data_IF_098609172813
#
_entry.id   IF_098609172813
#
_cell.length_a   1.000
_cell.length_b   1.000
_cell.length_c   1.000
_cell.angle_alpha   90.00
_cell.angle_beta   90.00
_cell.angle_gamma   90.00
#
_symmetry.space_group_name_H-M   'P 1'
#
loop_
_entity.id
_entity.type
_entity.pdbx_description
1 polymer ?
#
# COMPACT_ATOMS: atom_id res chain seq x y z
N UNK A 1 -5.73 -6.21 88.05
CA UNK A 1 -5.70 -5.28 87.10
C UNK A 1 -4.68 -5.56 85.94
N UNK A 2 -5.40 -6.06 85.05
CA UNK A 2 -4.75 -7.13 83.71
C UNK A 2 -6.06 -7.09 82.68
N UNK A 3 -6.64 -6.24 82.27
CA UNK A 3 -8.06 -6.11 81.67
C UNK A 3 -8.10 -4.45 81.16
N UNK A 4 -7.45 -3.53 81.49
CA UNK A 4 -7.31 -2.07 80.49
C UNK A 4 -6.56 -2.04 79.46
N UNK A 5 -5.72 -2.47 79.26
CA UNK A 5 -4.06 -2.51 78.65
C UNK A 5 -4.71 -3.07 77.00
N UNK A 6 -5.53 -4.04 77.20
CA UNK A 6 -6.10 -4.36 75.63
C UNK A 6 -7.11 -3.90 74.99
N UNK A 7 -7.91 -2.71 75.86
CA UNK A 7 -8.91 -2.04 75.57
C UNK A 7 -8.61 -0.59 74.75
N UNK A 8 -7.13 -0.32 74.77
CA UNK A 8 -6.50 0.62 73.74
C UNK A 8 -5.62 0.22 72.62
N UNK A 9 -5.37 -0.75 72.83
CA UNK A 9 -4.84 -1.11 71.44
C UNK A 9 -5.50 -1.34 70.44
N UNK A 10 -7.21 -2.35 70.72
CA UNK A 10 -7.73 -2.56 69.95
C UNK A 10 -8.42 -1.18 69.39
N UNK A 11 -8.83 0.02 69.61
CA UNK A 11 -9.14 1.38 69.54
C UNK A 11 -8.38 2.41 68.37
N UNK A 12 -7.26 1.90 68.45
CA UNK A 12 -5.94 2.31 67.58
C UNK A 12 -6.38 1.82 65.96
N UNK A 13 -6.15 0.41 66.03
CA UNK A 13 -6.01 -0.13 65.00
C UNK A 13 -7.56 -0.22 64.16
N UNK A 14 -8.62 0.05 64.41
CA UNK A 14 -9.73 0.22 64.22
C UNK A 14 -10.21 1.80 63.35
N UNK A 15 -9.55 2.43 63.57
CA UNK A 15 -9.60 4.25 63.39
C UNK A 15 -8.48 4.07 61.99
N UNK A 16 -7.39 3.22 61.85
CA UNK A 16 -6.94 3.45 61.02
C UNK A 16 -7.07 2.52 59.42
N UNK A 17 -8.17 1.69 59.83
CA UNK A 17 -8.85 0.65 58.51
C UNK A 17 -9.87 1.52 58.20
N UNK A 18 -10.65 2.57 58.67
CA UNK A 18 -11.95 3.33 58.30
C UNK A 18 -11.46 4.42 57.17
N UNK A 19 -10.49 5.22 57.25
CA UNK A 19 -9.78 5.95 56.94
C UNK A 19 -9.38 5.98 55.10
N UNK A 20 -9.22 4.78 54.61
CA UNK A 20 -8.41 4.70 53.50
C UNK A 20 -10.15 4.51 51.95
N UNK A 21 -11.10 4.58 52.34
CA UNK A 21 -12.00 3.94 51.25
C UNK A 21 -12.77 5.24 51.03
N UNK A 22 -12.19 6.45 50.78
CA UNK A 22 -13.67 7.73 50.47
C UNK A 22 -12.47 8.39 50.09
N UNK A 23 -11.35 8.39 49.20
CA UNK A 23 -10.77 9.16 48.25
C UNK A 23 -10.52 8.39 46.79
N UNK A 24 -11.21 8.34 45.81
CA UNK A 24 -11.12 7.86 44.47
C UNK A 24 -12.12 7.26 43.80
N UNK A 25 -13.30 7.73 43.74
CA UNK A 25 -14.32 7.97 42.19
C UNK A 25 -13.72 9.03 42.11
N UNK A 26 -12.66 9.66 41.36
CA UNK A 26 -12.73 10.25 40.12
C UNK A 26 -13.18 9.67 38.94
N UNK A 27 -14.59 10.30 38.09
CA UNK A 27 -14.91 9.39 37.42
C UNK A 27 -14.09 9.63 36.49
N UNK A 28 -13.75 8.97 35.95
CA UNK A 28 -12.58 8.77 34.93
C UNK A 28 -13.32 8.24 33.68
N UNK A 29 -13.96 9.92 32.81
CA UNK A 29 -14.03 10.07 32.04
C UNK A 29 -12.61 9.79 30.89
N UNK A 30 -12.90 8.70 30.61
CA UNK A 30 -12.35 8.13 29.58
C UNK A 30 -12.57 8.99 28.59
N UNK A 31 -11.78 10.24 28.13
CA UNK A 31 -11.58 10.61 26.99
C UNK A 31 -11.66 9.64 25.87
N UNK A 32 -12.62 9.72 24.87
CA UNK A 32 -12.94 8.24 24.00
C UNK A 32 -11.13 8.62 23.16
N UNK A 33 -10.78 7.63 23.39
CA UNK A 33 -8.94 7.97 22.67
C UNK A 33 -9.18 7.63 21.22
N UNK A 34 -8.95 9.16 20.73
CA UNK A 34 -8.78 9.34 19.36
C UNK A 34 -8.47 7.91 18.86
N UNK A 35 -8.79 6.98 17.85
CA UNK A 35 -8.21 5.91 18.27
C UNK A 35 -7.06 6.21 17.48
N UNK A 36 -5.43 6.35 17.90
CA UNK A 36 -4.52 6.96 17.13
C UNK A 36 -4.18 6.10 15.83
N UNK A 37 -4.37 5.12 15.90
CA UNK A 37 -3.99 4.05 14.59
C UNK A 37 -5.01 3.81 13.45
N UNK A 38 -5.97 5.12 13.70
CA UNK A 38 -6.70 5.08 12.31
C UNK A 38 -6.83 6.46 12.01
N UNK A 39 -6.60 6.06 10.40
CA UNK A 39 -6.61 7.12 9.63
C UNK A 39 -8.09 7.40 8.61
N UNK A 40 -8.96 8.27 8.35
CA UNK A 40 -9.82 8.53 7.32
C UNK A 40 -8.93 9.47 6.31
N UNK A 41 -9.25 9.32 5.62
CA UNK A 41 -8.34 9.95 4.14
C UNK A 41 -9.62 10.10 2.84
N UNK A 42 -9.56 10.96 2.20
CA UNK A 42 -10.11 11.03 0.48
C UNK A 42 -8.80 10.96 -0.48
N UNK A 43 -8.96 10.24 -1.39
CA UNK A 43 -8.25 9.73 -2.38
C UNK A 43 -9.40 9.95 -3.76
N UNK A 44 -7.96 10.45 -4.51
CA UNK A 44 -8.90 10.40 -6.25
C UNK A 44 -7.75 9.69 -7.09
N UNK A 45 -8.15 9.42 -7.93
CA UNK A 45 -6.80 8.96 -9.38
C UNK A 45 -7.61 8.75 -10.90
N UNK A 46 -7.30 9.48 -11.60
CA UNK A 46 -7.72 9.42 -13.22
C UNK A 46 -7.31 7.69 -13.63
N UNK A 47 -7.49 7.57 -14.25
CA UNK A 47 -7.01 6.40 -15.41
C UNK A 47 -7.57 6.48 -16.74
N UNK A 48 -6.79 6.22 -17.75
CA UNK A 48 -6.72 7.15 -18.91
C UNK A 48 -7.32 5.33 -20.11
N UNK A 49 -8.21 5.39 -20.02
CA UNK A 49 -8.80 4.24 -20.77
C UNK A 49 -8.34 4.03 -22.28
N UNK A 50 -7.50 2.43 -22.53
CA UNK A 50 -7.24 1.90 -23.63
C UNK A 50 -8.54 1.48 -24.39
N UNK A 51 -7.91 1.57 -25.47
CA UNK A 51 -8.82 0.95 -26.71
C UNK A 51 -9.48 -0.68 -26.62
N UNK A 52 -8.99 -1.20 -26.10
CA UNK A 52 -9.37 -2.32 -25.70
C UNK A 52 -9.75 -2.83 -24.13
N UNK A 53 -10.35 -1.78 -23.42
CA UNK A 53 -10.39 -1.85 -21.80
C UNK A 53 -11.77 -1.46 -21.59
N UNK A 54 -12.24 -2.85 -21.12
CA UNK A 54 -14.05 -3.39 -20.48
C UNK A 54 -14.67 -2.57 -19.55
N UNK A 55 -15.43 -2.13 -19.23
CA UNK A 55 -15.46 -1.21 -18.21
C UNK A 55 -15.05 -2.07 -16.73
N UNK A 56 -15.73 -2.94 -17.25
CA UNK A 56 -14.91 -3.55 -15.51
C UNK A 56 -13.44 -3.35 -15.18
N UNK A 57 -12.58 -3.25 -16.28
CA UNK A 57 -11.45 -3.00 -16.19
C UNK A 57 -11.10 -1.45 -15.98
N UNK A 58 -11.15 -0.91 -16.55
CA UNK A 58 -10.67 0.53 -16.22
C UNK A 58 -11.20 1.03 -14.79
N UNK A 59 -12.65 0.26 -14.53
CA UNK A 59 -12.80 1.29 -13.36
C UNK A 59 -12.47 0.29 -11.94
N UNK A 60 -12.04 -1.35 -11.88
CA UNK A 60 -10.57 -1.62 -11.33
C UNK A 60 -9.65 -1.03 -11.09
N UNK A 61 -8.58 -0.64 -12.27
CA UNK A 61 -7.53 0.03 -12.66
C UNK A 61 -7.67 0.99 -11.55
N UNK A 62 -8.68 2.11 -12.21
CA UNK A 62 -8.65 3.50 -11.55
C UNK A 62 -9.01 3.65 -9.80
N UNK A 63 -9.69 2.44 -9.54
CA UNK A 63 -10.23 2.29 -7.67
C UNK A 63 -9.36 1.72 -7.52
N UNK A 64 -8.32 0.66 -8.13
CA UNK A 64 -7.26 0.29 -7.60
C UNK A 64 -5.84 1.45 -7.19
N UNK A 65 -6.01 2.33 -7.94
CA UNK A 65 -4.93 3.39 -8.05
C UNK A 65 -5.75 4.59 -6.71
N UNK A 66 -6.46 4.87 -6.98
CA UNK A 66 -7.18 5.67 -5.88
C UNK A 66 -6.89 4.94 -4.07
N UNK A 67 -7.25 3.43 -4.09
CA UNK A 67 -6.69 2.88 -3.14
C UNK A 67 -5.04 2.80 -2.53
N UNK A 68 -4.47 2.33 -3.59
CA UNK A 68 -2.96 2.59 -3.17
C UNK A 68 -2.55 4.02 -3.28
N UNK A 69 -2.61 4.86 -3.95
CA UNK A 69 -2.74 6.42 -3.29
C UNK A 69 -3.11 6.77 -2.05
N UNK A 70 -4.07 5.88 -1.32
CA UNK A 70 -4.32 6.48 0.15
C UNK A 70 -3.66 4.86 0.71
N UNK A 71 -3.05 4.25 0.25
CA UNK A 71 -2.51 3.42 1.31
C UNK A 71 -0.99 3.93 1.76
N UNK A 72 -0.18 4.44 0.14
CA UNK A 72 0.85 5.45 0.36
C UNK A 72 0.78 6.70 1.11
N UNK A 73 0.13 7.13 1.47
CA UNK A 73 -0.54 8.41 2.16
C UNK A 73 -0.65 8.17 3.87
N UNK A 74 -1.06 6.85 4.14
CA UNK A 74 -1.47 6.21 5.22
C UNK A 74 0.05 5.38 5.56
N UNK A 75 0.09 5.34 5.09
CA UNK A 75 1.84 4.71 5.54
C UNK A 75 3.32 5.57 5.51
N UNK A 76 3.26 6.74 5.14
CA UNK A 76 3.57 7.49 5.20
C UNK A 76 3.45 8.32 7.14
N UNK A 77 2.27 8.41 7.21
CA UNK A 77 1.77 9.37 8.19
C UNK A 77 2.08 7.98 9.61
N UNK A 78 1.54 7.11 9.51
CA UNK A 78 1.49 5.73 10.03
C UNK A 78 3.25 5.43 10.49
N UNK A 79 3.87 5.76 9.48
CA UNK A 79 5.41 5.36 10.06
C UNK A 79 6.13 7.03 10.64
N UNK A 80 5.44 7.90 10.65
CA UNK A 80 6.22 9.13 11.50
C UNK A 80 5.85 9.19 12.50
N UNK A 81 4.19 8.17 13.15
CA UNK A 81 3.78 8.51 14.04
C UNK A 81 4.82 7.28 15.28
N UNK A 82 5.49 6.16 14.43
CA UNK A 82 5.72 5.28 15.08
C UNK A 82 4.84 3.91 14.87
N UNK A 83 3.79 4.14 14.29
CA UNK A 83 2.50 2.64 14.32
C UNK A 83 2.72 1.97 13.02
N UNK A 84 3.53 1.95 12.21
CA UNK A 84 4.21 1.29 11.14
C UNK A 84 5.44 0.96 11.23
N UNK A 85 5.57 -0.54 11.36
CA UNK A 85 6.88 -0.67 10.72
C UNK A 85 7.67 -1.21 9.72
N UNK A 86 8.92 -0.33 9.86
CA UNK A 86 9.57 -0.70 8.19
C UNK A 86 9.07 -1.80 7.49
N UNK A 87 8.59 -2.06 6.38
CA UNK A 87 8.69 -3.47 5.69
C UNK A 87 9.99 -3.23 4.85
N UNK A 88 10.96 -2.29 4.67
CA UNK A 88 12.12 -2.43 3.73
C UNK A 88 11.72 -3.17 2.49
N UNK A 89 12.07 -4.29 1.54
CA UNK A 89 12.24 -4.69 0.42
C UNK A 89 10.82 -5.24 0.00
N UNK A 90 10.10 -5.68 0.57
CA UNK A 90 8.56 -5.88 0.57
C UNK A 90 7.83 -4.98 0.86
N UNK A 91 7.84 -3.74 1.22
CA UNK A 91 7.07 -2.26 1.53
C UNK A 91 6.33 -2.40 -0.19
N UNK A 92 6.47 -2.34 -1.30
CA UNK A 92 5.65 -2.70 -2.02
C UNK A 92 4.32 -3.35 -2.69
N UNK A 93 5.14 -4.59 -2.33
CA UNK A 93 4.41 -6.09 -2.33
C UNK A 93 3.46 -6.10 -1.37
N UNK A 94 3.86 -5.18 -0.37
CA UNK A 94 2.27 -5.45 0.83
C UNK A 94 1.18 -4.10 0.68
N UNK A 95 2.06 -3.20 0.04
CA UNK A 95 1.17 -2.12 -0.55
C UNK A 95 0.17 -2.30 -1.37
N UNK A 96 0.96 -3.17 -2.03
CA UNK A 96 -0.54 -3.61 -3.56
C UNK A 96 -1.61 -4.21 -2.89
N UNK A 97 -1.07 -5.35 -1.76
CA UNK A 97 -2.14 -6.42 -1.52
C UNK A 97 -2.64 -5.62 -0.60
N UNK A 98 -2.60 -4.83 0.35
CA UNK A 98 -3.44 -4.09 1.67
C UNK A 98 -4.05 -2.93 0.60
N UNK A 99 -4.08 -2.43 -0.38
CA UNK A 99 -4.90 -1.72 -1.06
C UNK A 99 -5.75 -2.87 -1.76
N UNK A 100 -5.12 -3.52 -2.24
CA UNK A 100 -6.50 -4.43 -2.68
C UNK A 100 -8.08 -4.79 -2.02
N UNK A 101 -7.23 -5.30 -0.46
CA UNK A 101 -8.54 -5.65 0.47
C UNK A 101 -8.98 -4.18 1.02
N UNK A 102 -8.87 -3.21 1.16
CA UNK A 102 -9.06 -1.56 1.59
C UNK A 102 -10.27 -1.87 0.98
N UNK A 103 -11.51 -1.26 2.27
CA UNK A 103 -12.41 -1.16 2.28
C UNK A 103 -13.00 0.38 2.01
N UNK A 104 -13.92 1.11 1.21
CA UNK A 104 -13.97 2.37 0.60
C UNK A 104 -15.46 2.57 0.79
N UNK A 105 -15.50 3.59 0.30
CA UNK A 105 -16.82 4.11 -0.24
C UNK A 105 -16.75 5.45 -1.26
N UNK A 106 -17.21 5.26 -2.40
CA UNK A 106 -16.99 5.99 -3.46
C UNK A 106 -18.06 7.20 -3.18
N UNK A 107 -17.21 8.77 -3.47
CA UNK A 107 -17.49 9.89 -3.08
C UNK A 107 -17.74 10.45 -4.41
N UNK A 108 -16.90 10.23 -5.43
CA UNK A 108 -17.42 10.82 -6.87
C UNK A 108 -16.92 9.60 -7.95
N UNK A 109 -17.43 9.47 -9.29
CA UNK A 109 -16.88 8.77 -10.28
C UNK A 109 -17.70 9.74 -11.08
N UNK A 110 -16.70 9.70 -12.68
CA UNK A 110 -17.05 10.07 -13.40
C UNK A 110 -16.19 9.81 -14.70
N UNK A 111 -16.77 9.47 -16.43
CA UNK A 111 -16.22 9.36 -17.39
C UNK A 111 -15.62 10.89 -17.43
N UNK A 112 -14.68 10.96 -18.31
CA UNK A 112 -13.89 12.09 -18.80
C UNK A 112 -13.62 12.75 -20.17
N UNK A 113 -14.78 12.50 -20.80
CA UNK A 113 -15.23 11.96 -22.40
C UNK A 113 -13.44 12.88 -22.99
N UNK A 114 -13.39 14.34 -23.38
CA UNK A 114 -12.83 14.69 -24.06
C UNK A 114 -11.36 14.09 -23.89
N UNK A 115 -10.77 13.43 -22.28
CA UNK A 115 -9.30 13.01 -22.31
C UNK A 115 -9.24 11.63 -22.47
N UNK A 116 -10.42 11.06 -22.88
CA UNK A 116 -10.48 9.31 -22.95
C UNK A 116 -10.21 9.00 -21.47
N UNK A 117 -10.75 9.39 -20.31
CA UNK A 117 -10.11 8.91 -18.80
C UNK A 117 -11.08 8.89 -17.86
N UNK A 118 -11.17 8.20 -16.96
CA UNK A 118 -12.14 7.73 -15.99
C UNK A 118 -11.55 8.27 -14.64
N UNK A 119 -11.84 8.77 -14.13
CA UNK A 119 -11.99 9.29 -12.64
C UNK A 119 -12.61 8.79 -11.87
N UNK A 120 -11.86 8.74 -10.37
CA UNK A 120 -12.69 7.89 -8.89
C UNK A 120 -12.37 9.00 -7.70
N UNK A 121 -13.17 9.02 -7.05
CA UNK A 121 -12.57 9.82 -5.87
C UNK A 121 -13.27 9.15 -4.54
N UNK A 122 -12.48 8.10 -3.86
CA UNK A 122 -13.35 7.60 -2.79
C UNK A 122 -12.80 8.04 -1.14
N UNK A 123 -13.39 7.75 -0.31
CA UNK A 123 -13.00 7.71 1.24
C UNK A 123 -12.70 6.42 1.54
N UNK A 124 -12.09 6.59 2.59
CA UNK A 124 -11.29 5.23 2.84
C UNK A 124 -10.69 5.53 4.47
N UNK A 125 -11.12 4.16 5.32
CA UNK A 125 -10.54 4.62 6.79
C UNK A 125 -9.57 3.28 6.88
N UNK A 126 -8.42 3.64 7.17
CA UNK A 126 -7.10 2.84 6.78
C UNK A 126 -6.59 2.40 8.54
N UNK A 127 -6.11 1.40 8.76
CA UNK A 127 -5.27 1.24 9.97
C UNK A 127 -4.27 0.47 10.11
N UNK A 128 -3.02 0.16 10.39
CA UNK A 128 -1.85 -0.20 10.93
C UNK A 128 -2.17 -1.61 10.59
N UNK A 129 -3.36 -2.53 11.11
CA UNK A 129 -4.00 -3.66 10.91
C UNK A 129 -3.85 -3.95 9.40
N UNK A 130 -4.21 -2.92 8.68
CA UNK A 130 -4.33 -3.29 7.14
C UNK A 130 -3.38 -3.50 6.20
N UNK A 131 -1.80 -3.33 6.82
CA UNK A 131 -0.92 -3.54 5.88
C UNK A 131 -0.23 -5.05 6.74
N UNK A 132 -0.44 -5.38 8.22
CA UNK A 132 -0.75 -6.70 8.35
C UNK A 132 -1.57 -7.52 7.49
N UNK A 133 -2.70 -7.51 7.56
CA UNK A 133 -3.27 -8.20 6.07
C UNK A 133 -2.52 -8.06 4.95
N UNK A 134 -2.16 -7.27 4.61
CA UNK A 134 -1.53 -7.12 3.65
C UNK A 134 -0.48 -8.14 3.64
N UNK A 135 0.65 -8.51 4.41
CA UNK A 135 1.83 -8.73 5.11
C UNK A 135 1.26 -10.18 4.90
N UNK A 136 0.52 -10.76 5.69
CA UNK A 136 0.56 -12.31 6.00
C UNK A 136 -0.27 -12.93 4.59
N UNK A 137 -1.06 -12.26 4.02
CA UNK A 137 -1.38 -12.24 2.30
C UNK A 137 -0.44 -12.83 1.82
N UNK A 138 0.94 -11.62 1.46
CA UNK A 138 1.96 -12.07 0.97
C UNK A 138 2.72 -12.93 1.17
N UNK A 139 2.76 -13.45 2.54
CA UNK A 139 3.30 -15.01 3.09
C UNK A 139 2.67 -15.91 2.56
N UNK A 140 1.45 -15.83 2.73
CA UNK A 140 0.41 -17.03 1.87
C UNK A 140 1.13 -16.99 0.45
N UNK A 141 0.84 -16.35 -0.36
CA UNK A 141 1.13 -16.22 -1.63
C UNK A 141 2.67 -16.44 -1.98
N UNK A 142 3.70 -15.97 -1.27
CA UNK A 142 5.04 -16.52 -0.87
C UNK A 142 5.39 -18.08 -0.82
N UNK A 143 4.40 -18.96 -0.20
CA UNK A 143 3.98 -20.14 0.20
C UNK A 143 3.27 -20.89 -1.19
N UNK A 144 2.42 -20.47 -1.26
CA UNK A 144 1.80 -20.79 -2.66
C UNK A 144 2.55 -20.70 -4.07
N UNK A 145 3.58 -20.05 -4.57
CA UNK A 145 4.74 -19.98 -5.34
C UNK A 145 5.34 -20.45 -5.14
N UNK A 146 6.06 -21.17 -4.32
CA UNK A 146 6.69 -22.18 -3.73
C UNK A 146 6.50 -23.27 -4.54
N UNK A 147 5.26 -23.59 -4.83
CA UNK A 147 4.59 -24.94 -5.08
C UNK A 147 4.54 -24.97 -6.74
N UNK A 148 5.40 -23.76 -7.49
CA UNK A 148 4.85 -23.82 -8.96
C UNK A 148 5.25 -24.69 -9.49
N UNK A 149 4.91 -25.44 -10.72
CA UNK A 149 5.49 -25.97 -11.75
C UNK A 149 6.66 -25.31 -12.74
N UNK A 150 7.10 -25.62 -13.04
CA UNK A 150 8.33 -25.07 -14.24
C UNK A 150 7.61 -24.16 -14.83
N UNK A 151 6.76 -25.02 -15.36
CA UNK A 151 5.54 -24.36 -17.04
C UNK A 151 4.74 -23.41 -15.87
N UNK A 152 4.53 -23.47 -15.19
CA UNK A 152 3.62 -22.29 -14.60
C UNK A 152 4.83 -20.92 -13.91
N UNK A 153 5.83 -21.69 -13.45
CA UNK A 153 7.09 -20.11 -13.52
C UNK A 153 7.19 -19.60 -15.06
N UNK A 154 7.58 -20.55 -15.78
CA UNK A 154 8.15 -20.16 -17.11
C UNK A 154 6.93 -19.55 -17.92
N UNK A 155 6.15 -19.98 -17.38
CA UNK A 155 4.72 -19.33 -18.65
C UNK A 155 4.10 -18.30 -18.31
N UNK A 156 4.37 -17.83 -17.03
CA UNK A 156 4.03 -16.16 -16.49
C UNK A 156 3.26 -15.77 -16.94
N UNK A 157 1.73 -16.90 -16.23
CA UNK A 157 0.49 -16.36 -17.08
C UNK A 157 -0.07 -15.20 -15.88
N UNK A 158 -0.79 -14.44 -16.27
CA UNK A 158 -1.52 -13.31 -15.45
C UNK A 158 -2.78 -14.05 -15.35
N UNK A 159 -3.37 -13.62 -14.05
CA UNK A 159 -4.88 -13.80 -13.76
C UNK A 159 -5.78 -13.36 -14.79
N UNK A 160 -6.92 -14.49 -15.08
CA UNK A 160 -8.06 -14.08 -15.77
C UNK A 160 -8.70 -13.22 -15.06
N UNK A 161 -8.92 -13.07 -14.04
CA UNK A 161 -9.57 -12.23 -13.19
C UNK A 161 -8.68 -11.25 -12.85
N UNK A 162 -9.66 -9.93 -12.91
CA UNK A 162 -8.78 -8.69 -12.94
C UNK A 162 -8.37 -8.43 -11.37
N UNK A 163 -7.29 -8.39 -10.55
CA UNK A 163 -6.55 -8.25 -9.24
C UNK A 163 -5.41 -7.72 -9.22
N UNK A 164 -5.65 -6.32 -9.42
CA UNK A 164 -4.16 -5.45 -9.82
C UNK A 164 -3.32 -5.53 -8.59
N UNK A 165 -3.64 -5.54 -7.08
CA UNK A 165 -2.66 -5.75 -6.11
C UNK A 165 -2.24 -6.96 -6.49
N UNK A 166 -3.08 -8.33 -6.42
CA UNK A 166 -2.13 -9.63 -6.29
C UNK A 166 -1.40 -9.19 -7.44
N UNK A 167 -1.57 -8.99 -8.61
CA UNK A 167 -0.84 -8.39 -10.36
C UNK A 167 0.27 -7.91 -9.54
N UNK A 168 0.84 -6.91 -9.42
CA UNK A 168 1.97 -6.22 -9.46
C UNK A 168 2.47 -6.66 -8.06
N UNK A 169 1.92 -6.83 -6.65
CA UNK A 169 2.59 -7.92 -5.78
C UNK A 169 3.52 -8.56 -6.15
N UNK A 170 2.81 -9.43 -7.29
CA UNK A 170 3.72 -10.58 -7.55
C UNK A 170 5.50 -10.46 -8.10
N UNK A 171 5.23 -9.62 -9.23
CA UNK A 171 6.43 -8.58 -10.19
C UNK A 171 7.14 -8.19 -9.15
N UNK A 172 6.78 -7.28 -7.62
CA UNK A 172 7.50 -6.64 -6.91
C UNK A 172 8.46 -7.86 -5.71
N UNK A 173 7.71 -9.13 -5.75
CA UNK A 173 8.15 -10.35 -5.40
C UNK A 173 9.29 -10.69 -5.87
N UNK A 174 9.36 -11.12 -7.37
CA UNK A 174 9.94 -11.36 -8.62
C UNK A 174 11.35 -10.40 -8.66
N UNK A 175 11.30 -8.97 -8.06
CA UNK A 175 12.49 -7.97 -8.11
C UNK A 175 12.83 -8.24 -6.30
N UNK A 176 12.36 -8.26 -5.26
CA UNK A 176 12.77 -8.31 -4.02
C UNK A 176 13.47 -10.08 -4.41
N UNK A 177 13.36 -11.36 -4.81
CA UNK A 177 14.12 -12.33 -5.55
C UNK A 177 15.05 -11.97 -6.35
N UNK A 178 15.44 -11.25 -7.20
CA UNK A 178 17.09 -10.35 -7.75
C UNK A 178 16.14 -11.60 -9.30
N UNK A 179 15.12 -11.89 -9.71
CA UNK A 179 14.56 -12.63 -10.79
C UNK A 179 13.85 -11.28 -12.13
N UNK A 180 15.00 -10.40 -11.77
CA UNK A 180 14.68 -9.49 -13.28
C UNK A 180 14.01 -9.54 -14.07
N UNK A 181 14.57 -10.47 -14.62
CA UNK A 181 14.27 -10.74 -16.35
C UNK A 181 13.08 -11.95 -16.59
N UNK A 182 12.38 -12.72 -15.22
CA UNK A 182 11.19 -12.97 -14.92
C UNK A 182 10.01 -12.22 -14.91
N UNK A 183 10.34 -11.36 -13.86
CA UNK A 183 9.76 -10.14 -13.49
C UNK A 183 8.89 -9.08 -14.59
N UNK A 184 10.34 -8.59 -15.91
CA UNK A 184 10.13 -8.48 -17.09
C UNK A 184 9.08 -9.20 -17.72
N UNK A 185 9.21 -10.74 -17.99
CA UNK A 185 8.47 -11.33 -18.69
C UNK A 185 7.16 -11.27 -18.14
N UNK A 186 6.99 -11.75 -16.75
CA UNK A 186 5.73 -11.28 -16.12
C UNK A 186 5.31 -10.11 -16.53
N UNK A 187 5.73 -8.98 -16.47
CA UNK A 187 5.11 -7.48 -16.63
C UNK A 187 4.96 -6.87 -18.53
N UNK A 188 5.93 -7.81 -19.44
CA UNK A 188 4.92 -7.83 -20.70
C UNK A 188 3.92 -8.84 -20.81
N UNK A 189 3.23 -9.75 -19.75
CA UNK A 189 2.15 -10.15 -20.39
C UNK A 189 0.85 -9.10 -19.43
N UNK A 190 1.51 -9.10 -18.38
CA UNK A 190 0.70 -7.55 -17.70
C UNK A 190 0.08 -6.52 -18.58
N UNK A 191 1.37 -6.15 -19.70
CA UNK A 191 1.22 -5.29 -20.12
C UNK A 191 -0.24 -5.50 -21.68
N UNK A 192 0.71 -6.62 -21.85
CA UNK A 192 -0.71 -7.25 -22.97
C UNK A 192 -1.98 -6.91 -22.66
N UNK A 193 -2.08 -7.15 -21.11
CA UNK A 193 -3.56 -7.34 -20.61
C UNK A 193 -4.09 -5.63 -20.28
N UNK A 194 -2.92 -5.13 -19.95
CA UNK A 194 -3.13 -3.42 -19.16
C UNK A 194 -2.42 -2.45 -20.04
N UNK A 195 -2.68 -2.58 -21.25
CA UNK A 195 -2.17 -1.53 -21.97
C UNK A 195 -1.47 0.00 -21.40
N UNK A 196 -2.23 -0.09 -21.08
CA UNK A 196 -3.01 1.92 -20.07
C UNK A 196 -2.30 1.91 -18.80
N UNK A 197 -1.75 0.85 -17.90
CA UNK A 197 -1.60 1.18 -16.78
C UNK A 197 -0.49 1.27 -16.62
N UNK A 198 0.05 2.64 -16.26
CA UNK A 198 1.39 3.40 -16.13
C UNK A 198 1.80 3.13 -14.86
N UNK A 199 1.50 1.96 -13.87
CA UNK A 199 2.28 0.99 -12.91
C UNK A 199 2.69 0.00 -13.34
N UNK A 200 2.40 -0.60 -14.20
CA UNK A 200 3.33 -1.99 -15.26
C UNK A 200 4.54 -1.62 -15.73
N UNK A 201 4.21 -0.30 -16.67
CA UNK A 201 5.70 0.60 -17.08
C UNK A 201 6.86 1.03 -15.94
N UNK A 202 6.36 1.48 -15.14
CA UNK A 202 6.66 1.79 -13.60
C UNK A 202 7.58 0.59 -13.08
N UNK A 203 6.90 -0.05 -13.33
CA UNK A 203 7.29 -1.46 -12.34
C UNK A 203 8.69 -2.16 -13.54
N UNK A 204 8.41 -1.98 -15.11
CA UNK A 204 9.47 -2.37 -16.18
C UNK A 204 10.23 -1.78 -15.88
N UNK A 205 10.30 -0.33 -15.52
CA UNK A 205 11.69 1.16 -15.60
C UNK A 205 12.43 -0.01 -14.39
N UNK A 206 12.26 0.02 -13.18
CA UNK A 206 13.05 -0.67 -12.68
C UNK A 206 13.30 -2.02 -12.43
N UNK A 207 12.89 -2.71 -13.49
CA UNK A 207 13.66 -3.90 -13.89
C UNK A 207 14.53 -3.71 -14.49
N UNK A 208 14.32 -2.97 -15.42
CA UNK A 208 15.55 -2.11 -16.80
C UNK A 208 16.42 -2.17 -16.39
N UNK A 209 16.34 -0.95 -15.06
CA UNK A 209 17.57 -0.32 -14.11
C UNK A 209 18.29 -1.51 -14.14
N UNK A 210 17.57 -2.24 -12.81
CA UNK A 210 18.22 -3.49 -12.13
C UNK A 210 19.15 -4.26 -13.36
N UNK A 211 19.00 -4.61 -14.28
CA UNK A 211 19.45 -5.04 -15.76
C UNK A 211 20.55 -3.85 -16.46
N UNK A 212 20.55 -2.79 -15.78
CA UNK A 212 21.07 -2.19 -16.78
C UNK A 212 21.21 -1.46 -18.12
N UNK A 213 19.67 -1.80 -18.50
CA UNK A 213 19.27 -1.18 -20.02
C UNK A 213 18.74 -0.22 -19.67
N UNK A 214 19.14 1.04 -19.84
CA UNK A 214 18.58 2.35 -19.79
C UNK A 214 18.31 2.90 -20.50
N UNK A 215 18.32 2.12 -22.01
CA UNK A 215 17.81 2.86 -23.01
C UNK A 215 15.86 2.26 -22.92
N UNK A 216 16.21 1.27 -22.47
CA UNK A 216 14.65 0.42 -22.12
C UNK A 216 13.88 1.13 -20.69
N UNK A 217 14.46 1.33 -20.30
CA UNK A 217 13.65 2.37 -18.41
C UNK A 217 13.56 3.35 -19.44
N UNK A 218 14.33 4.12 -20.09
CA UNK A 218 14.09 5.39 -20.06
C UNK A 218 12.68 5.64 -21.40
N UNK A 219 12.13 4.34 -21.67
CA UNK A 219 11.63 4.44 -22.90
C UNK A 219 10.22 3.83 -21.86
N UNK A 220 10.67 2.82 -20.92
CA UNK A 220 9.44 2.49 -19.87
C UNK A 220 8.47 3.87 -19.00
N UNK A 221 9.61 4.49 -18.54
CA UNK A 221 9.52 5.72 -17.71
C UNK A 221 8.82 6.91 -18.51
N UNK A 222 8.93 6.94 -20.09
CA UNK A 222 8.37 8.16 -20.63
C UNK A 222 6.88 7.34 -20.75
N UNK A 223 6.87 6.07 -21.21
CA UNK A 223 5.27 5.77 -21.14
C UNK A 223 4.47 5.89 -20.00
N UNK A 224 4.90 5.55 -19.04
CA UNK A 224 4.53 5.56 -17.59
C UNK A 224 4.04 7.61 -17.54
N UNK A 225 5.05 7.72 -17.12
CA UNK A 225 4.68 9.24 -17.42
C UNK A 225 3.59 9.74 -18.21
N UNK A 226 3.53 9.48 -19.63
CA UNK A 226 2.64 9.46 -20.54
C UNK A 226 1.20 9.59 -20.63
N UNK A 227 1.28 8.41 -19.43
CA UNK A 227 0.28 7.59 -19.22
C UNK A 227 -0.73 8.00 -17.35
N UNK A 228 0.12 9.18 -17.01
CA UNK A 228 -0.30 10.08 -15.53
C UNK A 228 0.59 9.60 -14.62
N UNK A 229 1.47 8.80 -14.74
CA UNK A 229 2.50 8.63 -13.08
C UNK A 229 3.36 9.66 -12.67
N UNK A 230 3.06 10.19 -12.27
CA UNK A 230 3.49 10.92 -11.49
C UNK A 230 5.17 11.23 -10.77
N UNK A 231 5.49 10.04 -10.11
CA UNK A 231 6.75 9.41 -9.55
C UNK A 231 7.56 9.09 -11.60
N UNK A 232 7.29 8.82 -12.27
CA UNK A 232 7.93 8.39 -13.60
C UNK A 232 8.37 9.68 -14.03
N UNK A 233 7.60 10.97 -14.35
CA UNK A 233 7.92 11.78 -14.46
C UNK A 233 8.86 12.89 -14.03
N UNK A 234 8.96 12.93 -12.54
CA UNK A 234 10.04 13.35 -11.97
C UNK A 234 11.06 12.66 -11.86
N UNK A 235 10.99 11.16 -12.05
CA UNK A 235 12.26 10.40 -11.92
C UNK A 235 12.86 10.65 -13.52
N UNK A 236 12.08 11.33 -14.88
CA UNK A 236 13.06 11.85 -15.99
C UNK A 236 13.49 13.14 -16.03
N UNK A 237 12.65 13.99 -15.10
CA UNK A 237 13.61 15.05 -14.85
C UNK A 237 14.65 15.11 -14.15
N UNK A 238 14.37 14.21 -12.89
CA UNK A 238 16.00 14.22 -12.11
C UNK A 238 17.04 13.61 -13.36
N UNK A 239 17.03 12.42 -13.63
CA UNK A 239 17.83 11.73 -14.42
C UNK A 239 18.21 12.40 -15.83
N UNK A 240 17.61 13.26 -16.27
CA UNK A 240 18.34 14.60 -16.99
C UNK A 240 19.12 15.82 -16.82
N UNK A 241 19.17 15.84 -15.69
CA UNK A 241 19.41 17.14 -14.49
C UNK A 241 21.26 16.38 -14.12
N UNK A 242 21.21 14.69 -13.88
CA UNK A 242 22.37 14.47 -13.64
C UNK A 242 23.22 13.93 -15.13
N UNK A 243 22.60 13.63 -16.07
CA UNK A 243 23.34 13.05 -16.94
C UNK A 243 22.57 13.80 -17.88
N UNK A 244 23.37 14.26 -18.73
CA UNK A 244 23.41 15.06 -19.96
C UNK A 244 23.32 14.72 -20.78
N UNK A 245 23.77 13.21 -21.03
CA UNK A 245 24.18 12.41 -22.10
C UNK A 245 23.18 11.62 -22.47
N UNK A 246 21.87 11.35 -21.15
CA UNK A 246 20.58 10.95 -21.74
C UNK A 246 19.78 11.59 -22.28
N UNK A 247 19.88 13.08 -22.46
CA UNK A 247 18.83 13.62 -23.41
C UNK A 247 19.02 13.08 -24.68
N UNK A 248 19.87 12.10 -25.26
CA UNK A 248 19.66 11.90 -26.51
C UNK A 248 18.55 10.69 -26.81
N UNK A 249 18.56 10.34 -25.86
CA UNK A 249 17.14 9.39 -25.54
C UNK A 249 15.73 9.83 -25.24
N UNK A 250 16.01 11.30 -25.14
CA UNK A 250 14.58 12.26 -24.87
C UNK A 250 14.22 12.47 -25.98
N UNK A 251 14.26 12.67 -27.25
CA UNK A 251 13.98 12.76 -28.79
C UNK A 251 12.96 11.42 -28.98
#
# INVERSE_FOLDING_TARGET
MRIEVNMRIKIIITCLLSATLLLNWVPCFAEESKNEDTLALVSDYTYKIGSIDSQEKYESLCLFGAKYKAVVLSAKYLNHIGLLKNYGKKQKEIFCLAASELKFSIIEKRLIEKENSYYIKIKTTIKSTDFIKGEIKNIKLEEEEKHFSWQEEMGQNVYRKIDPGQELSRAYRYFRKRDWRIAIIYLDHLEKKYPNWHEVYFAKAIGFYATNNIKAMMTALKISCSLGNREACEDIEGLLQYDESLKIYND
#
